data_IF_401432277260
#
_entry.id   IF_401432277260
#
_cell.length_a   1.000
_cell.length_b   1.000
_cell.length_c   1.000
_cell.angle_alpha   90.00
_cell.angle_beta   90.00
_cell.angle_gamma   90.00
#
_symmetry.space_group_name_H-M   'P 1'
#
loop_
_entity.id
_entity.type
_entity.pdbx_description
1 polymer ?
#
# COMPACT_ATOMS: atom_id res chain seq x y z
N UNK A 1 12.51 20.64 -5.81
CA UNK A 1 12.12 21.16 -5.16
C UNK A 1 10.91 20.47 -4.30
N UNK A 2 10.45 20.58 -3.25
CA UNK A 2 9.50 19.84 -2.71
C UNK A 2 8.44 21.41 -2.09
N UNK A 3 7.10 20.72 -2.30
CA UNK A 3 5.96 22.08 -1.72
C UNK A 3 5.90 21.81 -0.22
N UNK A 4 6.47 22.83 0.79
CA UNK A 4 6.02 22.67 2.49
C UNK A 4 4.72 22.55 2.50
N UNK A 5 4.70 21.37 3.02
CA UNK A 5 3.20 20.55 3.11
C UNK A 5 2.78 19.28 2.86
N UNK A 6 3.74 18.76 1.91
CA UNK A 6 3.53 17.35 1.19
C UNK A 6 4.05 16.34 2.35
N UNK A 7 3.26 15.37 2.78
CA UNK A 7 3.88 14.35 4.09
C UNK A 7 4.87 13.58 2.98
N UNK A 8 6.05 13.56 3.36
CA UNK A 8 6.96 12.63 2.72
C UNK A 8 6.29 11.21 3.27
N UNK A 9 7.51 10.27 1.88
CA UNK A 9 7.08 9.01 2.52
C UNK A 9 7.36 8.28 3.93
N UNK A 10 8.14 8.82 4.58
CA UNK A 10 9.04 8.77 5.76
C UNK A 10 7.43 9.20 6.81
N UNK A 11 7.08 10.18 6.32
CA UNK A 11 5.94 10.58 7.41
C UNK A 11 5.02 9.92 7.48
N UNK A 12 4.63 9.01 6.10
CA UNK A 12 3.42 8.27 6.45
C UNK A 12 4.03 7.24 6.84
N UNK A 13 4.69 7.15 6.76
CA UNK A 13 5.52 5.23 7.28
C UNK A 13 5.22 5.56 8.70
N UNK A 14 5.63 6.52 8.99
CA UNK A 14 5.76 6.74 10.59
C UNK A 14 3.88 7.03 11.17
N UNK A 15 3.20 7.79 10.36
CA UNK A 15 2.16 7.97 11.05
C UNK A 15 1.09 6.98 10.74
N UNK A 16 1.42 5.94 9.42
CA UNK A 16 0.21 4.94 9.08
C UNK A 16 1.64 3.77 8.37
N UNK A 17 1.49 2.85 9.66
CA UNK A 17 2.70 2.05 9.20
C UNK A 17 2.49 0.37 8.71
N UNK A 18 1.23 0.63 8.88
CA UNK A 18 0.13 -0.63 8.49
C UNK A 18 -0.63 -0.49 7.23
N UNK A 19 0.41 -1.06 6.70
CA UNK A 19 -0.17 -0.88 4.72
C UNK A 19 -0.42 -2.32 4.55
N UNK A 20 -1.22 -2.19 3.28
CA UNK A 20 -1.53 -3.32 2.63
C UNK A 20 -1.72 -2.89 0.86
N UNK A 21 -1.26 -3.82 0.16
CA UNK A 21 -1.18 -3.78 -1.37
C UNK A 21 -2.50 -4.04 -2.27
N UNK A 22 -3.10 -3.15 -2.84
CA UNK A 22 -4.19 -4.28 -3.68
C UNK A 22 -3.42 -3.45 -5.33
N UNK A 23 -3.89 -5.03 -5.93
CA UNK A 23 -2.69 -5.42 -7.93
C UNK A 23 -3.83 -4.30 -7.90
N UNK A 24 -3.68 -3.66 -9.31
CA UNK A 24 -4.21 -2.45 -10.22
C UNK A 24 -4.71 -3.40 -11.65
N UNK A 25 -4.12 -4.73 -11.88
CA UNK A 25 -4.46 -5.07 -12.38
C UNK A 25 -4.48 -7.13 -12.51
N UNK A 26 -5.75 -7.15 -13.17
CA UNK A 26 -6.20 -8.46 -12.84
C UNK A 26 -5.09 -9.99 -13.36
N UNK A 27 -5.82 -10.96 -13.48
CA UNK A 27 -4.88 -12.35 -14.09
C UNK A 27 -4.32 -11.70 -15.77
N UNK A 28 -5.90 -10.72 -15.97
CA UNK A 28 -5.76 -10.74 -17.86
C UNK A 28 -4.73 -9.37 -18.11
N UNK A 29 -4.24 -8.44 -17.22
CA UNK A 29 -3.62 -7.00 -17.35
C UNK A 29 -4.83 -6.43 -17.85
N UNK A 30 -6.48 -7.19 -17.11
CA UNK A 30 -7.20 -5.97 -17.01
C UNK A 30 -7.11 -4.66 -15.94
N UNK A 31 -7.21 -3.38 -16.19
CA UNK A 31 -7.06 -1.98 -14.51
C UNK A 31 -8.24 -2.67 -14.05
N UNK A 32 -7.79 -3.01 -13.03
CA UNK A 32 -8.64 -3.14 -11.64
C UNK A 32 -8.97 -1.52 -10.80
N UNK A 33 -9.60 -1.11 -10.56
CA UNK A 33 -10.17 0.48 -9.61
C UNK A 33 -10.67 0.53 -8.77
N UNK A 34 -10.02 0.04 -7.63
CA UNK A 34 -10.52 -0.30 -6.12
C UNK A 34 -10.22 1.27 -5.47
N UNK A 35 -9.90 2.10 -6.22
CA UNK A 35 -9.56 3.52 -5.56
C UNK A 35 -11.20 4.02 -4.53
N UNK A 36 -12.55 4.69 -5.41
CA UNK A 36 -13.38 5.22 -5.01
C UNK A 36 -13.99 3.75 -3.92
N UNK A 37 -14.23 2.60 -4.04
CA UNK A 37 -14.75 1.69 -2.97
C UNK A 37 -13.73 1.44 -1.98
N UNK A 38 -12.30 1.74 -2.20
CA UNK A 38 -11.73 1.71 -0.97
C UNK A 38 -11.66 2.97 0.18
N UNK A 39 -11.94 3.99 -0.74
CA UNK A 39 -12.27 5.25 0.22
C UNK A 39 -13.47 5.81 0.73
N UNK A 40 -14.74 5.09 -0.14
CA UNK A 40 -15.81 4.73 0.61
C UNK A 40 -16.10 3.61 1.62
N UNK A 41 -15.33 2.52 1.46
CA UNK A 41 -15.61 1.57 2.43
C UNK A 41 -14.82 2.33 4.03
N UNK A 42 -13.17 2.92 4.01
CA UNK A 42 -12.42 3.71 4.94
C UNK A 42 -13.16 4.78 5.41
N UNK A 43 -13.89 5.40 5.27
CA UNK A 43 -14.95 6.26 5.42
C UNK A 43 -16.17 6.24 6.04
N UNK A 44 -17.12 4.61 5.53
CA UNK A 44 -17.98 4.62 6.34
C UNK A 44 -17.77 3.63 7.57
N UNK A 45 -16.60 3.33 7.53
CA UNK A 45 -16.18 2.23 8.66
C UNK A 45 -15.17 3.37 9.41
N UNK A 46 -15.18 4.38 9.09
CA UNK A 46 -13.85 5.24 9.86
C UNK A 46 -12.68 5.23 10.31
N UNK A 47 -12.22 3.54 8.93
CA UNK A 47 -10.77 3.79 9.26
C UNK A 47 -9.94 4.86 8.94
N UNK A 48 -8.65 4.17 9.68
CA UNK A 48 -7.63 5.22 9.75
C UNK A 48 -6.57 5.43 8.49
N UNK A 49 -7.12 5.60 7.47
CA UNK A 49 -6.82 5.68 6.18
C UNK A 49 -6.10 7.13 5.89
N UNK A 50 -4.63 6.91 5.56
CA UNK A 50 -3.58 8.11 4.75
C UNK A 50 -3.85 9.11 3.68
N UNK A 51 -4.23 10.26 4.44
CA UNK A 51 -4.04 10.83 2.95
C UNK A 51 -3.90 10.66 2.09
N UNK A 52 -2.82 9.68 1.61
CA UNK A 52 -2.07 9.78 0.36
C UNK A 52 -1.89 8.17 0.40
N UNK A 53 -2.00 7.40 -1.30
CA UNK A 53 -1.38 6.16 -1.80
C UNK A 53 -0.49 6.11 -2.56
N UNK A 54 0.49 5.50 -2.28
CA UNK A 54 1.79 5.25 -3.01
C UNK A 54 1.42 3.83 -3.98
N UNK A 55 2.40 4.08 -5.04
CA UNK A 55 2.54 2.63 -5.73
C UNK A 55 3.61 2.03 -5.82
N UNK A 56 4.05 0.51 -5.79
CA UNK A 56 4.84 0.11 -5.92
C UNK A 56 4.88 -1.31 -7.70
N UNK A 57 5.71 -1.19 -7.77
CA UNK A 57 6.31 -2.89 -8.95
C UNK A 57 6.56 -3.56 -8.26
N UNK A 58 6.05 -5.05 -8.16
CA UNK A 58 6.45 -6.37 -8.46
C UNK A 58 6.68 -7.28 -8.85
N UNK A 59 7.14 -7.73 -9.37
CA UNK A 59 6.97 -9.04 -10.82
C UNK A 59 6.27 -8.45 -12.19
N UNK A 60 6.64 -7.20 -12.43
CA UNK A 60 5.89 -6.28 -13.83
C UNK A 60 4.31 -5.64 -13.29
N UNK A 61 3.94 -6.01 -12.26
CA UNK A 61 2.65 -5.76 -11.70
C UNK A 61 2.61 -4.77 -10.58
N UNK A 62 1.86 -3.37 -11.55
CA UNK A 62 1.86 -2.68 -10.29
C UNK A 62 0.63 -2.62 -9.19
N UNK A 63 1.09 -2.36 -8.23
CA UNK A 63 0.15 -2.38 -6.74
C UNK A 63 0.30 -0.91 -6.11
N UNK A 64 -1.43 -0.62 -5.96
CA UNK A 64 -1.72 0.25 -4.72
C UNK A 64 -1.64 -0.11 -2.91
N UNK A 65 -0.64 1.22 -2.34
CA UNK A 65 -0.75 0.56 -0.91
C UNK A 65 -1.53 1.62 -0.26
N UNK A 66 -2.28 1.18 0.18
CA UNK A 66 -3.00 1.79 1.28
C UNK A 66 -2.33 1.52 2.71
N UNK A 67 -2.13 3.13 3.32
CA UNK A 67 -1.52 3.06 4.65
C UNK A 67 -2.55 3.09 6.09
N UNK A 68 -2.26 2.61 6.92
CA UNK A 68 -3.55 2.76 7.83
C UNK A 68 -2.78 2.71 9.35
N UNK A 69 -3.25 4.22 10.08
CA UNK A 69 -2.47 4.15 11.83
C UNK A 69 -2.54 3.10 12.31
N UNK A 70 -3.56 2.19 12.30
CA UNK A 70 -4.10 1.17 13.03
C UNK A 70 -4.38 0.23 12.53
N UNK A 71 -3.18 -0.94 13.28
CA UNK A 71 -3.44 -2.59 12.70
C UNK A 71 -4.52 -3.15 12.40
N UNK A 72 -5.64 -3.33 13.08
CA UNK A 72 -7.07 -3.32 13.11
C UNK A 72 -8.00 -3.05 11.38
N UNK A 73 -7.43 -1.85 11.33
CA UNK A 73 -7.98 -0.80 10.35
C UNK A 73 -7.11 -1.40 8.77
N UNK A 74 -5.96 -1.98 8.84
CA UNK A 74 -5.50 -2.20 8.10
C UNK A 74 -6.41 -3.80 7.57
N UNK A 75 -6.33 -4.96 8.64
CA UNK A 75 -6.70 -6.26 8.50
C UNK A 75 -8.36 -5.94 8.45
N UNK A 76 -9.03 -5.04 8.94
CA UNK A 76 -10.22 -5.20 8.07
C UNK A 76 -10.29 -4.44 6.37
N UNK A 77 -9.14 -3.73 6.14
CA UNK A 77 -9.55 -3.65 4.93
C UNK A 77 -8.73 -4.89 3.81
N UNK A 78 -8.03 -5.30 4.62
CA UNK A 78 -7.30 -6.41 3.91
C UNK A 78 -8.09 -7.49 3.53
N UNK A 79 -9.33 -8.06 4.46
CA UNK A 79 -10.21 -9.14 4.43
C UNK A 79 -11.18 -8.37 3.43
N UNK A 80 -11.48 -7.09 3.78
CA UNK A 80 -12.88 -6.88 2.72
C UNK A 80 -12.17 -6.51 1.06
N UNK A 81 -11.06 -6.78 0.59
CA UNK A 81 -10.54 -6.13 -0.91
C UNK A 81 -9.83 -7.20 -1.11
N UNK A 82 -9.53 -8.51 -0.63
CA UNK A 82 -7.94 -9.49 -0.47
C UNK A 82 -7.00 -8.93 -1.14
N UNK A 83 -6.79 -7.92 0.03
CA UNK A 83 -5.09 -7.32 -0.12
C UNK A 83 -4.03 -8.40 0.86
N UNK A 84 -3.27 -7.85 0.31
CA UNK A 84 -1.69 -8.17 0.82
C UNK A 84 -1.19 -7.25 1.88
N UNK A 85 -0.55 -7.95 2.67
CA UNK A 85 0.19 -6.70 3.46
C UNK A 85 1.54 -6.55 2.85
N UNK A 86 1.65 -5.67 3.31
CA UNK A 86 3.02 -4.35 2.75
C UNK A 86 3.91 -4.14 3.69
N UNK A 87 4.88 -4.79 4.08
CA UNK A 87 6.06 -4.14 4.75
C UNK A 87 7.10 -2.85 4.01
N UNK A 88 6.86 -1.55 4.85
CA UNK A 88 8.06 -0.41 4.19
C UNK A 88 8.91 -0.81 3.93
N UNK A 89 9.87 -1.47 4.14
CA UNK A 89 11.23 -2.37 4.31
C UNK A 89 11.44 -2.83 3.39
N UNK A 90 10.41 -3.35 2.60
CA UNK A 90 10.53 -4.25 1.32
C UNK A 90 10.52 -3.00 0.38
N UNK A 91 9.94 -2.17 0.41
CA UNK A 91 9.75 -1.23 -0.72
C UNK A 91 11.66 -0.29 -1.11
N UNK A 92 12.00 -0.15 -2.19
CA UNK A 92 12.98 -0.17 -2.66
C UNK A 92 13.35 1.24 -2.16
N UNK A 93 14.60 1.17 -2.48
CA UNK A 93 15.07 2.77 -2.16
C UNK A 93 15.90 3.49 -3.25
N UNK A 94 16.24 4.97 -3.30
CA UNK A 94 17.08 6.09 -3.98
C UNK A 94 16.14 5.85 -5.58
N UNK A 95 17.29 5.41 -7.12
CA UNK A 95 16.79 4.96 -8.40
C UNK A 95 15.57 3.76 -8.08
N UNK A 96 15.53 2.84 -7.56
CA UNK A 96 14.79 1.69 -7.26
C UNK A 96 13.54 1.93 -6.15
N UNK A 97 12.99 3.23 -6.13
CA UNK A 97 11.90 3.33 -5.16
C UNK A 97 10.58 2.61 -5.42
N UNK A 98 10.45 2.17 -6.68
CA UNK A 98 9.43 1.97 -7.04
C UNK A 98 9.38 0.34 -7.07
N UNK A 99 10.45 -0.56 -6.73
CA UNK A 99 9.89 -1.73 -6.49
C UNK A 99 9.65 -1.79 -5.52
N UNK A 100 8.99 -3.35 -5.18
CA UNK A 100 8.62 -4.29 -4.35
C UNK A 100 9.63 -5.60 -3.96
N UNK A 101 10.83 -5.03 -3.89
CA UNK A 101 11.45 -6.82 -3.45
C UNK A 101 11.00 -7.37 -2.14
N UNK A 102 10.18 -8.47 -2.34
CA UNK A 102 9.85 -9.29 -1.08
C UNK A 102 11.52 -9.98 -0.19
N UNK A 103 11.51 -9.12 0.87
CA UNK A 103 12.72 -9.96 1.71
C UNK A 103 12.50 -11.28 1.64
N UNK A 104 13.90 -11.58 0.88
CA UNK A 104 13.97 -13.42 1.18
C UNK A 104 13.75 -13.93 2.42
N UNK A 105 13.51 -13.33 3.40
CA UNK A 105 13.12 -13.97 4.84
C UNK A 105 11.36 -14.57 4.68
N UNK A 106 11.91 -16.14 4.23
CA UNK A 106 11.11 -16.95 4.08
C UNK A 106 11.15 -18.11 2.93
N UNK A 107 12.10 -17.94 1.98
CA UNK A 107 12.83 -19.19 1.88
C UNK A 107 13.72 -20.30 2.79
N UNK A 108 12.87 -20.45 3.73
CA UNK A 108 13.00 -22.11 4.03
C UNK A 108 13.36 -23.29 3.21
N UNK A 109 14.26 -23.96 3.74
CA UNK A 109 14.88 -24.55 2.64
C UNK A 109 14.47 -24.72 1.18
#
# INVERSE_FOLDING_TARGET
>A
MRRKGELSRAAIDHGWPFQVALPTEDERGERLRFDRDAERFCRGLHLSLAPRQHHVCRDDKWWTIYCFAEAEHAERFRKAFDGVPFDPRERGKGRSWMKWEASPKHRGP
#
